data_IF_964716004350
#
_entry.id   IF_964716004350
#
_cell.length_a   1.000
_cell.length_b   1.000
_cell.length_c   1.000
_cell.angle_alpha   90.00
_cell.angle_beta   90.00
_cell.angle_gamma   90.00
#
_symmetry.space_group_name_H-M   'P 1'
#
loop_
_entity.id
_entity.type
_entity.pdbx_description
1 polymer ?
#
# COMPACT_ATOMS: atom_id res chain seq x y z
N UNK A 1 -2.16 8.30 -13.82
CA UNK A 1 -3.45 8.05 -13.71
C UNK A 1 -3.85 8.52 -12.47
N UNK A 2 -5.09 8.46 -11.65
CA UNK A 2 -5.27 8.61 -10.10
C UNK A 2 -6.11 7.98 -9.60
N UNK A 3 -6.26 7.64 -8.94
CA UNK A 3 -7.38 7.12 -7.93
C UNK A 3 -8.65 7.88 -8.00
N UNK A 4 -9.33 6.74 -9.02
CA UNK A 4 -10.90 8.10 -8.85
C UNK A 4 -12.14 7.81 -7.29
N UNK A 5 -12.16 8.72 -6.92
CA UNK A 5 -13.36 8.72 -5.85
C UNK A 5 -14.29 10.31 -6.30
N UNK A 6 -15.45 10.11 -5.78
CA UNK A 6 -16.31 11.36 -5.69
C UNK A 6 -16.81 11.72 -4.64
N UNK A 7 -18.37 12.54 -4.69
CA UNK A 7 -19.12 13.10 -3.72
C UNK A 7 -19.50 11.82 -3.03
N UNK A 8 -19.96 10.71 -4.00
CA UNK A 8 -20.52 9.42 -3.46
C UNK A 8 -19.71 8.71 -2.08
N UNK A 9 -18.26 8.78 -2.51
CA UNK A 9 -17.48 7.86 -1.45
C UNK A 9 -17.42 9.00 -0.10
N UNK A 10 -17.49 10.21 -0.44
CA UNK A 10 -17.00 11.42 0.10
C UNK A 10 -18.28 11.31 1.68
N UNK A 11 -19.36 11.96 0.76
CA UNK A 11 -20.68 12.02 1.61
C UNK A 11 -20.79 10.58 2.53
N UNK A 12 -20.75 9.44 2.10
CA UNK A 12 -20.54 8.06 3.28
C UNK A 12 -19.77 8.43 4.13
N UNK A 13 -18.62 8.65 3.69
CA UNK A 13 -17.83 8.41 5.08
C UNK A 13 -17.41 9.45 5.84
N UNK A 14 -18.49 10.92 5.45
CA UNK A 14 -18.77 11.92 6.27
C UNK A 14 -20.21 11.79 7.46
N UNK A 15 -20.62 11.06 6.71
CA UNK A 15 -22.35 10.64 7.05
C UNK A 15 -21.97 9.18 8.74
N UNK A 16 -20.81 8.61 7.99
CA UNK A 16 -20.82 7.48 8.96
C UNK A 16 -19.57 8.22 9.99
N UNK A 17 -19.03 8.74 10.01
CA UNK A 17 -17.82 9.15 11.15
C UNK A 17 -17.49 10.97 11.03
N UNK A 18 -17.86 11.76 12.21
CA UNK A 18 -18.04 12.41 12.49
C UNK A 18 -16.50 12.96 12.57
N UNK A 19 -15.68 12.20 13.01
CA UNK A 19 -14.49 12.73 13.22
C UNK A 19 -13.72 12.98 12.10
N UNK A 20 -13.77 11.45 10.89
CA UNK A 20 -13.82 11.59 9.69
C UNK A 20 -13.61 12.64 8.92
N UNK A 21 -14.74 12.83 9.07
CA UNK A 21 -16.02 14.48 8.33
C UNK A 21 -15.21 15.52 8.55
N UNK A 22 -14.43 15.63 9.69
CA UNK A 22 -13.76 16.95 10.09
C UNK A 22 -12.41 17.01 9.15
N UNK A 23 -11.64 15.37 9.14
CA UNK A 23 -10.34 15.72 8.50
C UNK A 23 -10.48 15.68 7.37
N UNK A 24 -11.63 15.17 6.47
CA UNK A 24 -12.14 15.01 4.88
C UNK A 24 -12.38 16.90 4.33
N UNK A 25 -12.90 17.45 5.55
CA UNK A 25 -13.56 19.11 5.22
C UNK A 25 -12.52 19.64 5.03
N UNK A 26 -11.39 19.59 6.23
CA UNK A 26 -10.08 20.18 6.08
C UNK A 26 -8.70 19.91 4.89
N UNK A 27 -9.22 18.95 4.45
CA UNK A 27 -8.07 18.25 3.55
C UNK A 27 -8.49 18.80 2.41
N UNK A 28 -9.59 18.67 1.80
CA UNK A 28 -9.94 18.63 0.92
C UNK A 28 -9.97 17.54 0.17
N UNK A 29 -9.91 17.14 -1.34
CA UNK A 29 -10.01 16.30 -1.78
C UNK A 29 -8.45 15.70 -2.39
N UNK A 30 -7.98 14.58 -2.30
CA UNK A 30 -6.90 14.31 -2.48
C UNK A 30 -6.50 13.36 -3.64
N UNK A 31 -5.08 13.91 -4.19
CA UNK A 31 -5.07 12.89 -5.91
C UNK A 31 -3.86 12.11 -5.40
N UNK A 32 -4.02 10.95 -5.69
CA UNK A 32 -3.19 9.41 -5.29
C UNK A 32 -2.95 9.17 -6.75
N UNK A 33 -1.61 9.06 -7.21
CA UNK A 33 -1.21 8.28 -8.39
C UNK A 33 -1.15 6.98 -8.07
N UNK A 34 -1.79 6.03 -9.00
CA UNK A 34 -2.15 4.77 -9.30
C UNK A 34 -1.38 4.43 -10.46
N UNK A 35 -0.77 3.30 -10.45
CA UNK A 35 -0.02 2.23 -11.46
C UNK A 35 -1.40 1.60 -12.71
N UNK A 36 -0.82 1.51 -13.51
CA UNK A 36 -1.01 1.47 -15.31
C UNK A 36 -1.42 0.13 -14.95
N UNK A 37 -0.67 -0.73 -14.66
CA UNK A 37 -0.42 -2.46 -15.45
C UNK A 37 -0.04 -3.35 -14.12
N UNK A 38 -0.68 -4.95 -13.88
CA UNK A 38 -0.74 -5.24 -12.61
C UNK A 38 1.23 -5.74 -12.61
N UNK A 39 1.46 -5.80 -13.89
CA UNK A 39 3.14 -6.99 -13.97
C UNK A 39 3.85 -5.58 -13.57
N UNK A 40 3.66 -4.34 -14.22
CA UNK A 40 4.83 -3.33 -14.31
C UNK A 40 4.56 -3.10 -12.58
N UNK A 41 3.12 -3.11 -11.53
CA UNK A 41 3.09 -2.69 -10.50
C UNK A 41 3.93 -3.74 -9.35
N UNK A 42 3.63 -4.99 -9.39
CA UNK A 42 4.28 -5.86 -8.50
C UNK A 42 5.94 -5.48 -8.37
N UNK A 43 6.33 -5.08 -9.97
CA UNK A 43 7.64 -5.20 -9.83
C UNK A 43 7.90 -3.85 -9.44
N UNK A 44 7.13 -2.92 -9.70
CA UNK A 44 7.37 -1.33 -8.60
C UNK A 44 7.38 -1.53 -7.40
N UNK A 45 6.32 -2.18 -6.63
CA UNK A 45 6.17 -2.43 -5.22
C UNK A 45 7.42 -3.16 -4.78
N UNK A 46 7.98 -3.91 -5.48
CA UNK A 46 8.88 -4.85 -4.81
C UNK A 46 10.46 -4.09 -4.81
N UNK A 47 10.75 -3.53 -5.70
CA UNK A 47 11.78 -2.13 -6.38
C UNK A 47 11.35 -1.23 -4.54
N UNK A 48 10.54 -0.70 -4.29
CA UNK A 48 10.21 0.09 -3.45
C UNK A 48 10.15 -0.17 -2.04
N UNK A 49 10.22 -1.19 -1.91
CA UNK A 49 10.51 -2.20 -0.45
C UNK A 49 11.86 -1.96 0.33
N UNK A 50 11.44 -1.04 1.81
CA UNK A 50 12.55 -0.52 2.52
C UNK A 50 13.58 0.48 1.76
N UNK A 51 13.06 1.21 0.87
CA UNK A 51 13.81 2.29 0.16
C UNK A 51 13.21 3.53 -0.03
N UNK A 52 13.55 4.81 0.07
CA UNK A 52 13.33 5.98 -0.30
C UNK A 52 12.13 6.12 -1.65
N UNK A 53 10.95 6.94 -1.51
CA UNK A 53 10.38 7.13 -2.94
C UNK A 53 11.74 7.63 -4.11
N UNK A 54 12.60 8.68 -3.70
CA UNK A 54 13.23 8.82 -4.38
C UNK A 54 14.70 8.19 -4.87
N UNK A 55 14.76 7.04 -3.97
CA UNK A 55 15.49 5.60 -4.52
C UNK A 55 14.81 4.83 -5.23
N UNK A 56 13.54 4.77 -5.23
CA UNK A 56 12.76 3.88 -5.59
C UNK A 56 12.32 4.43 -7.21
N UNK A 57 12.04 5.84 -7.38
CA UNK A 57 12.17 6.58 -8.70
C UNK A 57 13.21 6.53 -9.82
N UNK A 58 14.52 6.37 -8.91
CA UNK A 58 15.70 6.21 -9.87
C UNK A 58 16.04 4.51 -10.36
N UNK A 59 15.66 4.35 -9.46
CA UNK A 59 15.80 2.59 -9.78
C UNK A 59 14.92 2.15 -10.92
N UNK A 60 13.12 2.95 -10.70
CA UNK A 60 12.10 2.45 -12.11
C UNK A 60 12.56 3.18 -12.97
N UNK A 61 13.23 4.23 -13.06
CA UNK A 61 13.54 5.24 -14.50
C UNK A 61 14.50 4.52 -15.08
N UNK A 62 15.96 3.88 -14.12
CA UNK A 62 17.20 3.08 -14.97
C UNK A 62 16.48 1.85 -15.57
N UNK A 63 15.58 1.30 -14.94
CA UNK A 63 14.68 0.30 -15.60
C UNK A 63 13.64 0.12 -17.09
N UNK A 64 13.48 1.43 -16.89
CA UNK A 64 12.85 1.64 -18.18
C UNK A 64 13.71 2.04 -19.43
N UNK A 65 14.63 2.45 -19.32
CA UNK A 65 15.52 3.02 -19.86
C UNK A 65 16.14 1.97 -20.30
N UNK A 66 16.75 0.94 -19.69
CA UNK A 66 17.58 -0.21 -19.81
C UNK A 66 16.75 -1.32 -20.70
N UNK A 67 15.58 -1.38 -20.10
CA UNK A 67 14.70 -2.78 -21.35
C UNK A 67 13.45 -1.62 -21.47
N UNK A 68 13.17 -0.76 -22.04
CA UNK A 68 12.20 -0.24 -22.98
C UNK A 68 10.67 -0.39 -21.93
N UNK A 69 10.23 -1.20 -22.80
CA UNK A 69 8.86 -1.87 -22.33
C UNK A 69 9.46 -2.80 -21.23
N UNK A 70 8.46 -2.74 -20.08
CA UNK A 70 8.37 -3.76 -18.95
C UNK A 70 7.01 -4.51 -18.86
N UNK A 71 7.77 -5.78 -19.61
CA UNK A 71 6.97 -6.88 -19.52
C UNK A 71 7.56 -7.99 -19.43
N UNK A 72 7.17 -9.59 -19.21
CA UNK A 72 7.42 -10.90 -18.69
C UNK A 72 8.78 -11.36 -19.63
N UNK A 73 8.44 -10.93 -20.96
CA UNK A 73 9.90 -11.22 -21.51
C UNK A 73 10.89 -10.53 -21.75
N UNK A 74 10.53 -8.90 -21.49
CA UNK A 74 12.14 -8.21 -22.02
C UNK A 74 12.73 -8.75 -20.24
N UNK A 75 11.77 -8.48 -19.21
CA UNK A 75 12.52 -8.89 -17.91
C UNK A 75 13.35 -10.00 -17.77
N UNK A 76 12.82 -11.30 -18.14
CA UNK A 76 13.22 -12.46 -18.07
C UNK A 76 15.18 -12.63 -18.91
N UNK A 77 14.27 -11.47 -20.19
CA UNK A 77 15.72 -11.20 -21.35
C UNK A 77 17.05 -10.54 -20.98
N UNK A 78 16.56 -9.76 -19.44
CA UNK A 78 17.72 -8.86 -18.68
C UNK A 78 18.47 -9.93 -17.83
N UNK A 79 17.75 -10.80 -17.36
CA UNK A 79 18.31 -11.64 -16.04
C UNK A 79 18.46 -11.26 -14.96
N UNK A 80 18.73 -11.67 -13.58
CA UNK A 80 18.94 -11.32 -12.34
C UNK A 80 20.18 -10.48 -12.66
N UNK A 81 21.31 -10.56 -13.16
CA UNK A 81 22.78 -9.81 -12.83
C UNK A 81 21.97 -8.42 -13.60
N UNK A 82 21.71 -8.29 -14.94
CA UNK A 82 21.19 -7.37 -15.53
C UNK A 82 20.42 -6.13 -14.36
N UNK A 83 19.19 -7.06 -14.11
CA UNK A 83 18.10 -6.18 -12.59
C UNK A 83 19.12 -5.62 -11.89
N UNK A 84 19.98 -6.21 -11.19
CA UNK A 84 20.36 -6.00 -10.16
C UNK A 84 21.38 -4.97 -9.79
N UNK A 85 22.00 -4.93 -11.50
CA UNK A 85 23.09 -3.94 -11.89
C UNK A 85 22.05 -2.30 -12.03
N UNK A 86 20.55 -2.08 -11.96
CA UNK A 86 20.37 -0.98 -12.14
C UNK A 86 19.94 -0.21 -10.43
N UNK A 87 20.52 -1.00 -9.47
CA UNK A 87 20.43 -0.10 -8.39
C UNK A 87 19.67 -1.15 -7.24
N UNK A 88 19.17 -1.90 -7.58
CA UNK A 88 18.53 -2.52 -6.29
C UNK A 88 18.95 -3.99 -5.86
N UNK A 89 18.50 -4.48 -4.80
CA UNK A 89 19.70 -5.51 -4.12
C UNK A 89 19.50 -7.08 -4.96
N UNK A 90 20.50 -7.97 -4.56
CA UNK A 90 20.09 -9.24 -5.67
C UNK A 90 19.53 -9.72 -4.60
N UNK A 91 18.76 -10.30 -3.97
CA UNK A 91 17.17 -10.85 -3.65
C UNK A 91 16.07 -10.09 -4.62
N UNK A 92 15.81 -8.98 -4.70
CA UNK A 92 15.05 -7.96 -5.39
C UNK A 92 14.92 -8.61 -6.28
N UNK A 93 15.97 -8.45 -7.02
CA UNK A 93 16.56 -8.60 -8.62
C UNK A 93 15.97 -10.23 -8.63
N UNK A 94 16.31 -11.40 -8.19
CA UNK A 94 15.66 -12.72 -7.87
C UNK A 94 14.58 -12.80 -8.07
N UNK A 95 14.08 -11.77 -7.23
CA UNK A 95 11.90 -12.17 -6.61
C UNK A 95 11.28 -11.87 -8.10
N UNK A 96 11.85 -10.35 -8.81
CA UNK A 96 11.45 -9.98 -9.95
C UNK A 96 11.69 -10.64 -11.03
N UNK A 97 13.06 -11.41 -10.95
CA UNK A 97 13.30 -11.84 -12.16
C UNK A 97 12.18 -13.92 -12.36
N UNK A 98 12.14 -13.84 -10.96
CA UNK A 98 10.97 -15.56 -10.45
C UNK A 98 9.33 -15.21 -10.80
N UNK A 99 9.54 -14.05 -10.78
CA UNK A 99 7.51 -13.05 -11.08
C UNK A 99 7.71 -13.57 -12.63
N UNK A 100 8.80 -12.79 -13.44
CA UNK A 100 8.53 -12.86 -14.77
C UNK A 100 8.66 -14.13 -15.42
N UNK A 101 9.29 -14.98 -14.83
CA UNK A 101 9.48 -16.42 -15.31
C UNK A 101 7.85 -16.90 -15.19
N UNK A 102 7.75 -16.94 -14.22
CA UNK A 102 5.64 -17.24 -13.79
C UNK A 102 5.13 -16.89 -14.92
N UNK A 103 5.13 -15.27 -15.22
CA UNK A 103 4.15 -14.65 -15.56
C UNK A 103 4.35 -15.56 -17.11
N UNK A 104 5.27 -15.49 -17.81
CA UNK A 104 6.00 -15.66 -19.15
C UNK A 104 5.57 -17.22 -19.37
N UNK A 105 5.08 -17.93 -18.31
CA UNK A 105 5.37 -19.37 -18.57
C UNK A 105 4.04 -19.85 -18.55
N UNK A 106 3.29 -18.92 -17.85
CA UNK A 106 1.32 -19.14 -17.77
C UNK A 106 1.32 -19.60 -16.36
N UNK A 107 2.60 -19.92 -15.64
CA UNK A 107 2.21 -20.34 -13.94
C UNK A 107 1.78 -19.29 -12.97
N UNK A 108 1.43 -18.13 -13.74
CA UNK A 108 1.17 -16.64 -12.54
C UNK A 108 0.38 -15.74 -13.68
N UNK A 109 -1.04 -15.96 -13.56
CA UNK A 109 -2.30 -15.41 -14.66
C UNK A 109 -2.90 -14.18 -14.00
N UNK A 110 -2.14 -12.79 -14.56
CA UNK A 110 -2.32 -11.52 -14.43
C UNK A 110 -3.99 -11.16 -14.45
N UNK A 111 -4.34 -11.73 -15.71
CA UNK A 111 -6.10 -11.36 -15.82
C UNK A 111 -6.56 -11.87 -15.13
N UNK A 112 -7.00 -13.22 -13.79
CA UNK A 112 -7.47 -14.27 -13.49
C UNK A 112 -7.42 -13.06 -12.26
N UNK A 113 -6.32 -12.73 -11.49
CA UNK A 113 -5.73 -12.45 -10.33
C UNK A 113 -6.97 -10.92 -10.56
N UNK A 114 -7.03 -9.97 -11.32
CA UNK A 114 -7.75 -8.79 -11.79
C UNK A 114 -9.25 -9.25 -11.65
N UNK A 115 -9.65 -10.26 -12.00
CA UNK A 115 -11.24 -11.08 -12.07
C UNK A 115 -11.26 -11.43 -10.58
N UNK A 116 -10.55 -11.66 -10.09
CA UNK A 116 -10.24 -12.25 -8.48
C UNK A 116 -11.33 -11.20 -7.51
N UNK A 117 -11.82 -11.72 -6.65
CA UNK A 117 -12.63 -10.97 -5.32
C UNK A 117 -11.21 -10.69 -4.16
N UNK A 118 -11.39 -9.45 -3.50
CA UNK A 118 -10.14 -8.85 -2.70
C UNK A 118 -9.67 -10.08 -1.51
N UNK A 119 -9.88 -10.90 -1.34
CA UNK A 119 -9.50 -11.78 -0.71
C UNK A 119 -8.99 -13.07 -1.13
N UNK A 120 -9.08 -13.33 -2.62
CA UNK A 120 -8.36 -14.18 -3.06
C UNK A 120 -7.37 -13.51 -3.70
N UNK A 121 -7.29 -12.34 -4.38
CA UNK A 121 -6.20 -11.73 -5.38
C UNK A 121 -5.31 -11.13 -4.10
N UNK A 122 -5.24 -10.79 -3.07
CA UNK A 122 -4.40 -10.85 -2.01
C UNK A 122 -3.59 -12.65 -1.88
N UNK A 123 -4.55 -13.03 -1.27
CA UNK A 123 -4.28 -14.57 -1.60
C UNK A 123 -2.74 -15.14 -2.15
N UNK A 124 -3.65 -14.96 -3.51
CA UNK A 124 -2.36 -15.40 -4.81
C UNK A 124 -1.60 -14.47 -5.16
N UNK A 125 -1.54 -12.91 -5.20
CA UNK A 125 -0.18 -12.03 -4.94
C UNK A 125 0.80 -12.70 -4.22
N UNK A 126 0.37 -13.18 -2.42
CA UNK A 126 0.99 -13.32 -1.56
C UNK A 126 1.94 -14.24 -1.77
N UNK A 127 1.56 -15.41 -2.83
CA UNK A 127 2.16 -16.40 -3.33
C UNK A 127 3.47 -16.08 -4.13
N UNK A 128 3.90 -14.50 -4.46
CA UNK A 128 4.98 -14.31 -5.13
C UNK A 128 6.39 -13.88 -3.98
N UNK A 129 7.03 -14.61 -4.23
CA UNK A 129 8.44 -14.15 -3.35
C UNK A 129 8.77 -12.63 -3.40
N UNK A 130 8.99 -12.15 -1.91
CA UNK A 130 8.89 -11.27 -1.42
C UNK A 130 7.16 -10.19 -1.57
N UNK A 131 6.13 -10.88 -2.20
CA UNK A 131 5.05 -10.33 -1.73
C UNK A 131 4.22 -10.32 -0.67
N UNK A 132 4.23 -9.92 0.38
CA UNK A 132 3.49 -10.02 1.86
C UNK A 132 2.07 -9.62 1.76
N UNK A 133 1.37 -9.70 2.35
CA UNK A 133 0.12 -9.69 2.84
C UNK A 133 -0.27 -7.61 2.29
N UNK A 134 0.43 -7.04 3.38
CA UNK A 134 0.32 -5.73 2.80
C UNK A 134 1.16 -4.81 1.85
N UNK A 135 1.75 -5.74 0.96
CA UNK A 135 2.37 -5.43 -0.51
C UNK A 135 1.16 -5.73 -1.22
N UNK A 136 0.53 -6.54 -1.13
CA UNK A 136 -0.47 -7.37 -1.84
C UNK A 136 -1.95 -6.11 -1.73
N UNK A 137 -2.04 -6.18 -0.71
CA UNK A 137 -3.34 -5.03 -0.45
C UNK A 137 -2.91 -4.09 -1.09
N UNK A 138 -1.44 -3.03 -1.18
CA UNK A 138 -1.50 -1.89 -1.76
C UNK A 138 -1.18 -2.19 -3.26
N UNK A 139 -1.13 -3.50 -3.65
CA UNK A 139 -1.17 -3.25 -5.05
C UNK A 139 -2.63 -3.32 -5.48
N UNK A 140 -3.55 -3.93 -4.60
CA UNK A 140 -5.36 -3.60 -4.72
C UNK A 140 -5.78 -2.55 -5.04
N UNK A 141 -4.80 -1.30 -4.16
CA UNK A 141 -5.45 -0.42 -3.99
C UNK A 141 -4.70 0.82 -5.78
N UNK A 142 -3.45 0.44 -5.38
CA UNK A 142 -2.61 1.54 -6.19
C UNK A 142 -2.77 0.72 -7.61
N UNK A 143 -3.07 -0.29 -7.97
CA UNK A 143 -3.28 -0.63 -9.20
C UNK A 143 -4.54 -1.30 -9.79
N UNK A 144 -4.80 -2.06 -9.17
CA UNK A 144 -6.54 -2.66 -9.07
C UNK A 144 -7.69 -2.17 -8.78
N UNK A 145 -7.42 -0.40 -8.18
CA UNK A 145 -7.94 0.63 -7.51
C UNK A 145 -9.02 -0.41 -6.94
N UNK A 146 -9.15 -0.90 -5.71
CA UNK A 146 -10.00 -1.65 -5.43
C UNK A 146 -10.62 -0.84 -4.04
N UNK A 147 -12.21 -0.65 -4.03
CA UNK A 147 -12.89 0.57 -3.15
C UNK A 147 -12.43 0.41 -1.79
N UNK A 148 -12.32 -0.76 -1.23
CA UNK A 148 -12.62 -1.21 0.11
C UNK A 148 -11.24 -2.06 0.99
N UNK A 149 -10.27 -1.34 0.50
CA UNK A 149 -8.74 -1.94 0.92
C UNK A 149 -8.30 -0.69 2.66
N UNK A 150 -8.66 -1.22 3.02
CA UNK A 150 -8.17 -0.99 4.70
C UNK A 150 -7.12 -1.97 5.51
N UNK A 151 -5.68 -1.79 4.93
CA UNK A 151 -4.89 -2.73 5.90
C UNK A 151 -4.62 -2.57 7.22
N UNK A 152 -4.51 -3.93 8.19
CA UNK A 152 -4.18 -3.68 9.29
C UNK A 152 -2.67 -3.72 9.69
N UNK A 153 -1.94 -4.14 8.76
CA UNK A 153 -0.53 -3.99 9.01
C UNK A 153 0.35 -2.70 8.35
N UNK A 154 -0.76 -2.04 7.57
CA UNK A 154 -0.20 -0.50 7.58
C UNK A 154 0.01 0.52 8.71
N UNK A 155 1.39 1.01 9.02
CA UNK A 155 1.61 1.53 10.55
C UNK A 155 0.96 2.62 10.00
N UNK A 156 1.11 3.27 8.98
CA UNK A 156 0.98 4.52 8.92
C UNK A 156 -1.13 5.16 8.98
N UNK A 157 -1.45 3.68 8.22
CA UNK A 157 -3.13 3.65 8.73
C UNK A 157 -3.80 3.91 10.21
N UNK A 158 -2.97 3.00 10.98
CA UNK A 158 -2.39 2.47 11.76
C UNK A 158 -2.33 3.82 13.13
N UNK A 159 -1.15 4.60 12.63
CA UNK A 159 -1.16 6.21 13.15
C UNK A 159 -1.84 7.26 12.66
N UNK A 160 -2.20 6.83 11.72
CA UNK A 160 -3.63 8.31 11.50
C UNK A 160 -4.65 7.91 12.30
N UNK A 161 -4.99 6.43 12.93
CA UNK A 161 -6.40 6.26 13.45
C UNK A 161 -6.06 6.70 14.75
N UNK A 162 -4.65 6.55 15.63
CA UNK A 162 -4.27 7.08 16.81
C UNK A 162 -4.25 8.34 16.76
N UNK A 163 -3.78 9.49 15.47
CA UNK A 163 -4.48 10.49 15.65
C UNK A 163 -5.36 10.83 15.54
N UNK A 164 -6.18 10.65 14.44
CA UNK A 164 -7.78 10.98 14.65
C UNK A 164 -8.51 10.96 16.05
N UNK A 165 -8.39 9.67 16.23
CA UNK A 165 -9.17 9.31 17.06
C UNK A 165 -8.93 9.03 18.69
N UNK A 166 -7.68 9.80 18.75
CA UNK A 166 -6.63 9.30 19.93
C UNK A 166 -6.48 8.42 20.55
N UNK A 167 -6.68 7.39 20.47
CA UNK A 167 -5.86 5.96 20.73
C UNK A 167 -4.48 6.02 20.96
N UNK A 168 -4.14 5.15 22.06
CA UNK A 168 -2.69 4.61 22.39
C UNK A 168 -2.50 3.80 21.23
N UNK A 169 -3.25 3.02 21.50
CA UNK A 169 -2.64 1.70 21.05
C UNK A 169 -3.88 1.88 19.40
N UNK A 170 -3.76 0.49 18.60
CA UNK A 170 -4.74 0.03 17.37
C UNK A 170 -4.36 -1.65 17.61
N UNK A 171 -4.97 -2.23 18.39
CA UNK A 171 -5.62 -3.93 18.30
C UNK A 171 -6.36 -4.31 17.14
N UNK A 172 -6.22 -5.45 16.92
CA UNK A 172 -7.15 -6.00 15.85
C UNK A 172 -8.22 -5.72 15.84
N UNK A 173 -9.20 -5.97 17.27
CA UNK A 173 -10.29 -6.08 17.45
C UNK A 173 -11.06 -4.48 17.38
N UNK A 174 -10.36 -3.29 17.51
CA UNK A 174 -10.39 -1.85 17.50
C UNK A 174 -10.23 -1.32 16.02
N UNK A 175 -9.44 -2.38 15.14
CA UNK A 175 -8.99 -1.99 13.52
C UNK A 175 -10.04 -2.34 12.73
N UNK A 176 -10.87 -3.60 13.43
CA UNK A 176 -12.12 -4.07 12.53
C UNK A 176 -13.09 -3.12 12.45
N UNK A 177 -13.46 -2.78 14.00
CA UNK A 177 -14.57 -1.64 14.12
C UNK A 177 -14.32 -0.26 12.97
N UNK A 178 -12.98 -0.32 12.76
CA UNK A 178 -13.33 1.25 11.78
C UNK A 178 -13.11 0.62 10.47
N UNK A 179 -12.79 -0.58 10.20
CA UNK A 179 -12.81 -1.45 8.58
C UNK A 179 -13.96 -1.36 8.47
N UNK A 180 -15.20 -2.07 9.22
CA UNK A 180 -16.30 -2.41 9.17
C UNK A 180 -17.46 -0.63 9.01
N UNK A 181 -17.21 0.29 9.80
CA UNK A 181 -17.43 1.48 9.59
C UNK A 181 -17.26 2.53 8.37
N UNK A 182 -16.21 2.11 7.72
CA UNK A 182 -15.40 2.90 6.71
C UNK A 182 -15.60 2.27 5.49
N UNK A 183 -16.42 0.92 5.25
CA UNK A 183 -16.27 -0.21 4.05
C UNK A 183 -17.83 0.26 3.89
N UNK A 184 -17.89 0.27 2.60
CA UNK A 184 -17.12 0.01 1.44
C UNK A 184 -16.47 0.68 0.39
N UNK A 185 -15.83 1.93 1.15
CA UNK A 185 -14.81 2.74 0.83
C UNK A 185 -13.46 2.98 1.61
N UNK A 186 -13.12 2.13 2.13
CA UNK A 186 -11.97 1.62 3.16
C UNK A 186 -10.81 2.23 2.51
N UNK A 187 -10.10 2.18 1.06
CA UNK A 187 -9.51 2.80 0.12
C UNK A 187 -9.85 4.40 0.27
N UNK A 188 -10.99 5.00 -0.22
CA UNK A 188 -10.74 6.78 0.45
C UNK A 188 -10.17 7.10 1.72
N UNK A 189 -11.09 5.87 2.90
CA UNK A 189 -10.44 6.49 4.48
C UNK A 189 -9.04 6.45 4.46
N UNK A 190 -8.63 5.30 3.95
CA UNK A 190 -7.06 5.05 4.28
C UNK A 190 -6.52 6.09 3.35
N UNK A 191 -6.49 6.61 2.54
CA UNK A 191 -5.62 7.78 1.33
C UNK A 191 -6.03 9.40 2.68
N UNK A 192 -7.43 9.06 3.53
CA UNK A 192 -7.09 10.16 4.45
C UNK A 192 -6.41 10.07 5.66
N UNK A 193 -6.16 8.87 6.34
CA UNK A 193 -5.43 8.19 6.82
C UNK A 193 -3.84 8.61 7.17
N UNK A 194 -3.67 8.07 5.88
CA UNK A 194 -2.39 8.36 5.52
C UNK A 194 -1.43 10.18 5.53
N UNK A 195 -2.65 11.09 4.84
CA UNK A 195 -2.20 12.24 4.86
C UNK A 195 -2.30 13.10 6.44
N UNK A 196 -3.14 12.41 7.00
CA UNK A 196 -3.06 12.47 9.02
C UNK A 196 -1.95 12.05 8.97
N UNK A 197 -1.30 11.05 9.20
CA UNK A 197 -0.28 10.33 9.74
C UNK A 197 0.89 11.06 9.26
N UNK A 198 0.97 11.34 7.71
CA UNK A 198 2.06 12.48 6.97
C UNK A 198 1.91 14.08 7.68
N UNK A 199 1.56 14.19 8.61
CA UNK A 199 1.08 15.97 8.93
C UNK A 199 0.27 16.61 8.18
N UNK A 200 -0.38 16.52 7.56
CA UNK A 200 -1.42 17.19 6.70
C UNK A 200 -2.18 18.09 7.56
N UNK A 201 -2.67 17.75 9.02
CA UNK A 201 -2.96 18.39 9.96
C UNK A 201 -2.66 18.55 11.14
N UNK A 202 -1.70 19.67 11.33
CA UNK A 202 -0.24 19.39 12.70
C UNK A 202 -0.65 19.33 13.98
N UNK A 203 -2.09 19.51 14.17
CA UNK A 203 -2.14 19.93 15.87
C UNK A 203 -2.64 18.53 16.25
N UNK A 204 -2.87 17.49 14.92
CA UNK A 204 -3.49 16.11 15.29
C UNK A 204 -1.79 15.61 15.60
N UNK A 205 -1.72 14.83 16.94
CA UNK A 205 -0.56 14.36 17.30
C UNK A 205 -0.59 12.73 17.31
N UNK A 206 0.69 12.02 16.88
CA UNK A 206 0.04 10.55 17.74
C UNK A 206 0.39 10.67 18.99
N UNK A 207 -1.21 9.46 19.35
CA UNK A 207 -1.18 9.55 20.73
C UNK A 207 0.22 7.87 21.47
N UNK A 208 0.79 7.36 20.64
CA UNK A 208 1.28 6.27 20.88
C UNK A 208 2.36 6.72 21.68
N UNK A 209 2.31 5.69 23.04
CA UNK A 209 3.12 5.60 24.31
C UNK A 209 4.64 5.73 24.49
N UNK A 210 5.86 6.99 24.62
CA UNK A 210 6.63 6.94 24.03
C UNK A 210 7.36 5.54 25.22
N UNK A 211 8.61 4.78 24.27
CA UNK A 211 9.22 3.79 24.65
C UNK A 211 9.49 3.90 26.35
N UNK A 212 9.88 5.00 26.43
CA UNK A 212 10.74 5.34 28.40
C UNK A 212 9.01 5.44 29.19
N UNK A 213 7.97 5.46 28.69
CA UNK A 213 7.16 5.10 29.41
C UNK A 213 6.28 4.07 29.66
N UNK A 214 6.72 3.15 28.44
CA UNK A 214 5.99 1.62 28.57
C UNK A 214 7.41 1.11 29.63
N UNK A 215 8.80 0.68 29.49
CA UNK A 215 9.37 0.44 30.28
C UNK A 215 9.25 0.75 32.14
N UNK A 216 8.35 2.00 32.13
CA UNK A 216 7.86 2.30 33.68
C UNK A 216 6.81 1.65 34.34
N UNK A 217 6.05 1.61 33.09
CA UNK A 217 4.24 0.90 33.59
C UNK A 217 4.80 -0.67 33.72
N UNK A 218 5.78 -1.42 33.02
CA UNK A 218 6.06 -2.92 33.23
C UNK A 218 7.38 -2.55 34.46
N UNK A 219 7.66 -1.67 35.42
CA UNK A 219 8.64 -1.74 35.88
C UNK A 219 7.30 -1.64 37.95
N UNK A 220 6.58 -1.22 37.34
CA UNK A 220 5.32 -1.02 39.05
C UNK A 220 4.39 -2.11 38.67
N UNK A 221 4.67 -3.13 38.06
CA UNK A 221 4.07 -4.32 38.21
C UNK A 221 4.83 -5.69 39.00
#
# INVERSE_FOLDING_TARGET
MYFEYGEKEISYLRQKDARLREVIDRIGHIYRETDAELFSSVIHHIIGQQISTKAQATIWRRMQETLGEINAQTVCNAGTQRLQSLGMTFRKAEYIADFAQKVHEGAFDLEAVEHMNDAAAVQELSRLKGIGVWTAEMILLFCLKRPDVFSYDDLAVQRGLRMVYRHREINRKLFEKYRRRFSPYGSVASLYLWAVAGGAIPEMKDCKPKKSEKKKAERQV
#
